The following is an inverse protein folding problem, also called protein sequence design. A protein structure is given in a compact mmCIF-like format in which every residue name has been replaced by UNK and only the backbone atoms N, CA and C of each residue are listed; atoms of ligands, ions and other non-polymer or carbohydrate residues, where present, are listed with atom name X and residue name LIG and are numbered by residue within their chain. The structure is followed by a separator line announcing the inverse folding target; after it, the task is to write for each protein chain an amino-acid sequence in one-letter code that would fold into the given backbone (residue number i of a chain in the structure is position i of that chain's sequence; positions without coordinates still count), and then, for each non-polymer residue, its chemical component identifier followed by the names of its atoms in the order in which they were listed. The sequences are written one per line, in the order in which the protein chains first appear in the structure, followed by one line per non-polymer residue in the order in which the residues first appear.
data_IF_498510949635
#
_entry.id   IF_498510949635
#
_cell.length_a   1.000
_cell.length_b   1.000
_cell.length_c   1.000
_cell.angle_alpha   90.00
_cell.angle_beta   90.00
_cell.angle_gamma   90.00
#
_symmetry.space_group_name_H-M   'P 1'
#
loop_
_entity.id
_entity.type
_entity.pdbx_description
1 polymer ?
#
# COMPACT_ATOMS: atom_id res chain seq x y z
N UNK A 1 0.81 -0.87 -25.46
CA UNK A 1 -0.33 -0.97 -24.05
C UNK A 1 0.41 -0.42 -22.94
N UNK A 2 0.16 0.75 -22.96
CA UNK A 2 0.73 1.01 -21.50
C UNK A 2 -0.14 0.69 -19.96
N UNK A 3 0.22 0.08 -19.65
CA UNK A 3 -0.10 -0.24 -17.57
C UNK A 3 0.42 1.26 -16.90
N UNK A 4 -0.12 1.56 -16.39
CA UNK A 4 0.08 2.97 -15.68
C UNK A 4 0.34 2.32 -14.45
N UNK A 5 2.09 2.57 -14.36
CA UNK A 5 2.61 1.94 -12.85
C UNK A 5 2.69 3.70 -12.46
N UNK A 6 1.13 3.96 -11.67
CA UNK A 6 1.43 5.47 -11.17
C UNK A 6 2.37 4.99 -9.84
N UNK A 7 3.56 5.50 -10.01
CA UNK A 7 4.51 6.02 -9.06
C UNK A 7 4.17 8.04 -9.25
N UNK A 8 2.83 7.74 -7.97
CA UNK A 8 3.40 9.23 -7.15
C UNK A 8 4.39 9.66 -6.30
N UNK A 9 5.68 10.18 -6.65
CA UNK A 9 6.60 10.75 -6.30
C UNK A 9 5.85 12.53 -5.64
N UNK A 10 5.43 12.22 -4.62
CA UNK A 10 5.38 13.76 -4.27
C UNK A 10 6.70 13.80 -3.69
N UNK A 11 7.16 14.96 -4.10
CA UNK A 11 8.48 15.80 -3.57
C UNK A 11 8.29 16.86 -2.92
N UNK A 12 8.04 16.94 -1.33
CA UNK A 12 7.49 17.72 -0.87
C UNK A 12 8.54 19.06 -1.00
N UNK A 13 8.82 20.22 -1.25
CA UNK A 13 10.12 21.10 -0.90
C UNK A 13 9.59 21.57 0.43
N UNK A 14 10.55 21.26 1.44
CA UNK A 14 10.94 21.73 2.89
C UNK A 14 12.28 22.12 3.41
N UNK A 15 12.29 23.18 3.51
CA UNK A 15 12.98 24.32 3.86
C UNK A 15 13.37 24.25 5.32
N UNK A 16 13.27 23.28 5.77
CA UNK A 16 13.74 22.87 7.39
C UNK A 16 14.26 21.74 7.89
N UNK A 17 15.79 21.08 7.65
CA UNK A 17 16.00 19.73 8.31
C UNK A 17 16.10 18.90 9.26
N UNK A 18 15.75 19.71 10.39
CA UNK A 18 15.50 18.92 11.77
C UNK A 18 14.40 18.43 12.31
N UNK A 19 13.35 18.62 11.25
CA UNK A 19 11.76 18.06 11.62
C UNK A 19 10.99 17.08 10.41
N UNK A 20 11.93 16.87 9.42
CA UNK A 20 10.77 16.50 8.10
C UNK A 20 10.67 15.00 8.49
N UNK A 21 11.85 14.31 8.82
CA UNK A 21 11.49 12.64 9.51
C UNK A 21 10.15 12.33 10.10
N UNK A 22 10.25 13.19 11.04
CA UNK A 22 9.27 13.17 12.20
C UNK A 22 7.56 13.70 11.04
N UNK A 23 8.09 14.48 10.92
CA UNK A 23 6.82 15.39 9.84
C UNK A 23 5.94 14.27 8.89
N UNK A 24 7.15 13.59 7.96
CA UNK A 24 6.97 12.78 7.35
C UNK A 24 6.37 11.33 7.33
N UNK A 25 6.81 10.80 8.80
CA UNK A 25 6.55 9.50 9.28
C UNK A 25 4.89 10.19 10.01
N UNK A 26 4.80 11.48 10.17
CA UNK A 26 3.19 11.68 11.44
C UNK A 26 2.58 11.66 10.03
N UNK A 27 2.65 12.26 8.44
CA UNK A 27 1.78 12.52 7.49
C UNK A 27 1.57 11.18 6.86
N UNK A 28 2.64 10.11 6.48
CA UNK A 28 3.21 8.99 5.86
C UNK A 28 3.44 7.80 7.06
N UNK A 29 1.99 7.22 7.24
CA UNK A 29 1.97 5.50 8.46
C UNK A 29 2.06 4.60 7.72
N UNK A 30 3.37 3.29 7.53
CA UNK A 30 3.23 2.12 7.13
C UNK A 30 2.71 1.37 8.48
N UNK A 31 2.27 0.17 8.07
CA UNK A 31 2.39 -0.89 9.35
C UNK A 31 2.28 -1.89 8.68
N UNK A 32 3.32 -2.59 9.24
CA UNK A 32 4.12 -4.31 8.96
C UNK A 32 3.48 -5.87 9.89
N UNK A 33 2.92 -6.69 9.37
CA UNK A 33 2.92 -7.83 9.84
C UNK A 33 4.41 -8.47 10.57
N UNK A 34 3.87 -9.37 11.67
CA UNK A 34 5.48 -10.02 11.74
C UNK A 34 6.20 -10.83 10.93
N UNK A 35 5.66 -10.92 9.80
CA UNK A 35 6.77 -10.93 8.51
C UNK A 35 6.93 -10.01 7.54
N UNK A 36 6.84 -9.03 8.18
CA UNK A 36 7.26 -7.45 7.68
C UNK A 36 6.74 -7.10 6.09
N UNK A 37 5.22 -7.67 5.95
CA UNK A 37 4.19 -7.02 4.90
C UNK A 37 3.23 -6.33 4.99
N UNK A 38 3.54 -5.36 4.81
CA UNK A 38 2.74 -4.05 4.56
C UNK A 38 1.47 -4.77 4.54
N UNK A 39 0.55 -4.33 5.36
CA UNK A 39 -0.70 -4.50 5.63
C UNK A 39 -1.89 -3.15 5.77
N UNK A 40 -0.54 -1.82 5.92
CA UNK A 40 -1.31 -0.70 5.90
C UNK A 40 -1.04 0.44 5.68
N UNK A 41 -1.50 1.07 4.16
CA UNK A 41 -0.66 2.68 4.53
C UNK A 41 -1.58 3.84 4.52
N UNK A 42 -1.20 5.03 5.07
CA UNK A 42 -2.10 5.45 5.45
C UNK A 42 -1.44 7.04 5.33
N UNK A 43 -1.85 8.00 4.48
CA UNK A 43 -1.23 9.32 4.70
C UNK A 43 -2.28 10.43 5.22
N UNK A 44 -2.29 10.90 6.29
CA UNK A 44 -3.22 11.44 7.35
C UNK A 44 -4.10 12.52 6.96
N UNK A 45 -5.53 12.57 6.71
CA UNK A 45 -6.36 13.22 6.15
C UNK A 45 -6.54 13.08 4.78
N UNK A 46 -5.99 12.41 4.04
CA UNK A 46 -6.19 12.04 2.75
C UNK A 46 -6.90 10.47 2.17
N UNK A 47 -5.52 9.53 2.83
CA UNK A 47 -6.31 8.17 2.45
C UNK A 47 -5.74 6.73 3.38
N UNK A 48 -6.53 6.04 2.94
CA UNK A 48 -6.02 4.59 3.79
C UNK A 48 -6.01 3.45 3.45
N UNK A 49 -5.05 2.75 2.60
CA UNK A 49 -5.21 1.78 2.16
C UNK A 49 -5.39 0.66 3.31
N UNK A 50 -5.34 -0.78 2.87
CA UNK A 50 -4.72 -2.08 3.74
C UNK A 50 -4.99 -3.36 2.44
N UNK A 51 -3.92 -3.67 3.08
CA UNK A 51 -3.61 -5.30 2.33
C UNK A 51 -3.59 -6.31 3.09
N UNK A 52 -4.13 -7.69 2.13
CA UNK A 52 -4.76 -8.43 3.01
C UNK A 52 -3.27 -10.08 1.93
N UNK A 53 -2.90 -10.67 3.01
CA UNK A 53 -2.00 -11.45 2.54
C UNK A 53 -1.99 -13.16 3.19
N UNK A 54 -2.39 -14.37 1.82
CA UNK A 54 -2.40 -15.81 2.78
C UNK A 54 -1.05 -15.94 2.66
N UNK A 55 -0.75 -17.50 3.62
CA UNK A 55 -0.07 -18.11 4.04
C UNK A 55 1.57 -17.89 3.05
N UNK A 56 1.14 -18.23 2.09
CA UNK A 56 2.30 -18.09 0.43
C UNK A 56 2.21 -16.45 0.30
N UNK A 57 2.19 -15.54 1.33
CA UNK A 57 3.27 -14.32 1.17
C UNK A 57 2.57 -13.90 -0.43
N UNK A 58 0.68 -14.10 -0.81
CA UNK A 58 0.15 -13.80 -1.77
C UNK A 58 -0.42 -12.35 -1.26
N UNK A 59 -0.90 -11.36 -2.05
CA UNK A 59 -1.85 -10.24 -2.38
C UNK A 59 -3.06 -10.60 -2.46
N UNK A 60 -4.13 -11.28 -1.22
CA UNK A 60 -5.45 -11.75 -1.61
C UNK A 60 -6.10 -10.90 -1.88
N UNK A 61 -6.72 -9.59 -1.24
CA UNK A 61 -7.39 -8.36 -1.53
C UNK A 61 -6.42 -7.36 -0.69
N UNK A 62 -6.82 -5.80 -1.61
CA UNK A 62 -7.00 -4.59 -0.59
C UNK A 62 -8.03 -4.00 -0.86
N UNK A 63 -8.18 -3.15 0.38
CA UNK A 63 -9.12 -1.96 0.17
C UNK A 63 -8.64 -0.59 0.04
N UNK A 64 -9.57 -0.39 -0.72
CA UNK A 64 -9.03 1.61 -1.48
C UNK A 64 -9.92 2.36 -0.11
N UNK A 65 -9.28 3.65 0.28
CA UNK A 65 -10.06 4.71 0.65
C UNK A 65 -11.25 4.92 0.73
N UNK A 66 -11.95 4.41 -0.37
CA UNK A 66 -13.22 4.93 -0.79
C UNK A 66 -14.31 4.14 -0.42
N UNK A 67 -13.45 2.93 -0.35
CA UNK A 67 -14.35 1.71 0.89
C UNK A 67 -14.33 0.38 -0.36
N UNK A 68 -13.75 0.68 -1.61
CA UNK A 68 -13.74 -0.57 -2.51
C UNK A 68 -12.62 -1.29 -2.32
N UNK A 69 -13.18 -3.10 -2.66
CA UNK A 69 -12.45 -4.01 -2.85
C UNK A 69 -11.64 -4.69 -4.06
N UNK A 70 -10.62 -4.77 -3.89
CA UNK A 70 -9.95 -5.28 -4.94
C UNK A 70 -9.67 -6.60 -4.68
N UNK A 71 -9.98 -8.02 -5.21
CA UNK A 71 -9.35 -9.46 -4.23
C UNK A 71 -8.90 -9.96 -5.80
N UNK A 72 -7.95 -11.20 -4.98
CA UNK A 72 -6.83 -11.84 -6.42
C UNK A 72 -7.21 -13.15 -6.09
N UNK A 73 -7.08 -14.30 -6.88
CA UNK A 73 -6.50 -15.49 -7.01
C UNK A 73 -5.97 -15.87 -7.55
N UNK A 74 -4.61 -16.88 -7.12
CA UNK A 74 -4.18 -17.24 -7.78
C UNK A 74 -4.30 -19.19 -8.12
N UNK A 75 -3.65 -19.60 -8.74
CA UNK A 75 -3.17 -21.27 -9.06
C UNK A 75 -2.06 -22.04 -8.04
N UNK A 76 -2.17 -23.03 -8.43
CA UNK A 76 -1.22 -23.57 -7.31
C UNK A 76 -0.05 -23.44 -7.82
N UNK A 77 0.09 -23.02 -8.92
CA UNK A 77 1.66 -22.39 -9.58
C UNK A 77 2.32 -21.22 -8.45
N UNK A 78 0.62 -20.68 -7.94
CA UNK A 78 1.02 -18.95 -7.40
C UNK A 78 0.90 -18.38 -8.90
N UNK A 79 0.68 -18.58 -9.65
CA UNK A 79 0.22 -17.16 -10.95
C UNK A 79 -1.24 -16.55 -10.42
N UNK A 80 -1.27 -15.70 -10.86
CA UNK A 80 -2.48 -14.76 -10.70
C UNK A 80 -3.74 -15.23 -11.75
N UNK A 81 -4.97 -15.71 -11.38
CA UNK A 81 -5.52 -16.15 -12.50
C UNK A 81 -6.69 -15.13 -12.75
N UNK A 82 -7.15 -14.20 -11.76
CA UNK A 82 -7.77 -13.37 -11.87
C UNK A 82 -7.90 -12.34 -10.69
N UNK A 83 -8.63 -10.90 -11.02
CA UNK A 83 -8.80 -10.41 -9.59
C UNK A 83 -10.00 -9.53 -10.12
N UNK A 84 -11.15 -9.25 -8.85
CA UNK A 84 -12.29 -8.83 -8.94
C UNK A 84 -12.80 -7.51 -7.56
#
# INVERSE_FOLDING_TARGET
MNLFRGSFIFKPNVNNSSNLLYVILKVFQLRNDTLGRLTSYEQAGVAKFYYFYNELNQLTSFKDPLGNWTNYKYNLDGRLITHY
#
